data_IF_298402091063
#
_entry.id   IF_298402091063
#
_cell.length_a   1.000
_cell.length_b   1.000
_cell.length_c   1.000
_cell.angle_alpha   90.00
_cell.angle_beta   90.00
_cell.angle_gamma   90.00
#
_symmetry.space_group_name_H-M   'P 1'
#
loop_
_entity.id
_entity.type
_entity.pdbx_description
1 polymer ?
#
# COMPACT_ATOMS: atom_id res chain seq x y z
N UNK A 1 -1.18 -29.44 23.94
CA UNK A 1 -2.01 -28.43 23.54
C UNK A 1 -1.71 -28.28 22.04
N UNK A 2 -2.77 -28.26 21.53
CA UNK A 2 -3.17 -28.72 19.96
C UNK A 2 -2.98 -27.48 19.17
N UNK A 3 -2.52 -27.72 18.23
CA UNK A 3 -2.01 -26.63 17.12
C UNK A 3 -2.74 -26.81 16.05
N UNK A 4 -3.16 -25.44 15.60
CA UNK A 4 -4.07 -25.32 14.45
C UNK A 4 -3.44 -24.16 13.35
N UNK A 5 -3.01 -24.38 12.18
CA UNK A 5 -2.48 -23.72 11.34
C UNK A 5 -3.75 -23.09 11.01
N UNK A 6 -3.44 -21.84 10.84
CA UNK A 6 -4.23 -20.32 10.84
C UNK A 6 -3.87 -19.81 9.79
N UNK A 7 -4.94 -19.02 9.07
CA UNK A 7 -4.86 -18.10 8.02
C UNK A 7 -5.39 -16.65 8.66
N UNK A 8 -3.64 -15.72 8.15
CA UNK A 8 -4.71 -14.04 8.72
C UNK A 8 -5.60 -13.11 7.54
N UNK A 9 -6.84 -13.07 8.84
CA UNK A 9 -7.81 -13.00 7.74
C UNK A 9 -6.81 -11.35 7.01
N UNK A 10 -6.53 -10.79 7.40
CA UNK A 10 -5.91 -9.26 7.01
C UNK A 10 -4.91 -9.62 5.59
N UNK A 11 -4.03 -10.34 5.96
CA UNK A 11 -2.64 -10.51 4.59
C UNK A 11 -2.51 -11.53 4.34
N UNK A 12 -3.29 -12.74 4.90
CA UNK A 12 -3.30 -14.40 4.12
C UNK A 12 -2.44 -14.99 4.45
N UNK A 13 -1.26 -14.66 5.66
CA UNK A 13 -0.25 -15.46 6.36
C UNK A 13 -0.78 -16.50 7.12
N UNK A 14 -0.12 -17.19 6.94
CA UNK A 14 -0.53 -18.67 7.40
C UNK A 14 0.47 -19.10 8.69
N UNK A 15 -0.09 -19.73 10.01
CA UNK A 15 0.96 -19.42 11.36
C UNK A 15 0.29 -20.82 12.09
N UNK A 16 0.87 -21.23 12.54
CA UNK A 16 0.99 -22.82 13.20
C UNK A 16 0.94 -22.12 14.79
N UNK A 17 -0.30 -22.07 15.02
CA UNK A 17 -1.02 -21.49 16.69
C UNK A 17 -1.75 -22.24 17.64
N UNK A 18 -1.63 -22.36 18.77
CA UNK A 18 -2.89 -23.02 19.56
C UNK A 18 -3.96 -22.68 19.79
N UNK A 19 -5.04 -23.23 19.75
CA UNK A 19 -6.35 -22.51 20.23
C UNK A 19 -6.97 -21.73 21.33
N UNK A 20 -5.97 -21.86 22.01
CA UNK A 20 -6.61 -20.93 23.13
C UNK A 20 -5.75 -18.93 22.52
N UNK A 21 -4.09 -19.39 22.09
CA UNK A 21 -4.26 -18.02 21.62
C UNK A 21 -4.92 -17.57 20.09
N UNK A 22 -5.50 -18.45 19.46
CA UNK A 22 -6.41 -17.81 18.38
C UNK A 22 -7.52 -17.20 19.44
N UNK A 23 -8.06 -18.03 20.09
CA UNK A 23 -9.41 -17.22 20.99
C UNK A 23 -8.90 -16.07 21.25
N UNK A 24 -7.95 -15.89 21.90
CA UNK A 24 -7.15 -14.24 23.04
C UNK A 24 -7.16 -13.59 21.96
N UNK A 25 -7.05 -14.22 20.48
CA UNK A 25 -6.39 -13.32 19.62
C UNK A 25 -8.09 -12.27 18.87
N UNK A 26 -8.99 -13.27 18.84
CA UNK A 26 -10.03 -12.81 18.51
C UNK A 26 -10.82 -12.34 18.99
N UNK A 27 -11.15 -12.78 20.29
CA UNK A 27 -11.50 -11.75 21.84
C UNK A 27 -11.04 -10.23 21.43
N UNK A 28 -9.55 -10.29 21.25
CA UNK A 28 -8.92 -8.01 21.03
C UNK A 28 -9.32 -7.90 19.88
N UNK A 29 -9.05 -8.39 18.83
CA UNK A 29 -9.84 -8.35 17.44
C UNK A 29 -10.78 -8.01 16.82
N UNK A 30 -11.96 -8.03 17.41
CA UNK A 30 -13.27 -7.80 16.53
C UNK A 30 -13.48 -9.26 15.78
N UNK A 31 -13.36 -10.63 17.11
CA UNK A 31 -13.65 -11.33 16.34
C UNK A 31 -12.87 -12.37 15.12
N UNK A 32 -11.86 -11.75 14.70
CA UNK A 32 -11.03 -11.83 13.92
C UNK A 32 -9.83 -12.42 14.18
N UNK A 33 -8.99 -13.40 13.68
CA UNK A 33 -7.59 -13.92 13.72
C UNK A 33 -6.92 -13.33 12.69
N UNK A 34 -5.90 -12.36 13.43
CA UNK A 34 -4.72 -11.46 12.92
C UNK A 34 -3.85 -12.02 13.65
N UNK A 35 -2.72 -12.21 12.11
CA UNK A 35 -1.34 -12.46 12.73
C UNK A 35 -0.37 -11.59 13.60
N UNK A 36 0.78 -12.39 14.10
CA UNK A 36 1.47 -11.17 15.00
C UNK A 36 1.76 -9.84 14.82
N UNK A 37 2.67 -9.86 13.19
CA UNK A 37 2.58 -8.38 13.14
C UNK A 37 1.61 -7.31 12.64
N UNK A 38 0.38 -8.07 12.14
CA UNK A 38 -1.09 -7.29 12.24
C UNK A 38 -1.60 -6.80 13.21
N UNK A 39 -1.34 -7.83 14.34
CA UNK A 39 -2.17 -7.67 15.69
C UNK A 39 -0.83 -6.24 16.14
N UNK A 40 0.05 -5.93 16.02
CA UNK A 40 1.20 -5.29 16.67
C UNK A 40 0.71 -3.79 15.66
N UNK A 41 0.54 -4.00 14.46
CA UNK A 41 0.47 -2.92 13.68
C UNK A 41 -1.41 -2.00 13.73
N UNK A 42 -2.30 -2.92 14.47
CA UNK A 42 -3.37 -2.34 14.81
C UNK A 42 -3.16 -1.61 16.56
N UNK A 43 -2.72 -2.47 17.18
CA UNK A 43 -2.33 -1.57 18.59
C UNK A 43 -1.48 -0.32 18.62
N UNK A 44 -0.77 -0.54 17.23
CA UNK A 44 0.11 0.45 17.15
C UNK A 44 -0.87 2.20 16.23
N UNK A 45 -1.78 1.45 16.05
CA UNK A 45 -2.86 2.34 15.27
C UNK A 45 -3.84 3.00 16.33
N UNK A 46 -4.15 1.90 17.42
CA UNK A 46 -5.11 2.38 18.14
C UNK A 46 -4.27 3.39 19.27
N UNK A 47 -3.37 3.08 20.04
CA UNK A 47 -2.37 3.99 20.89
C UNK A 47 -2.13 5.27 20.39
N UNK A 48 -1.88 5.48 18.62
CA UNK A 48 -1.86 6.88 18.38
C UNK A 48 -2.90 7.39 18.10
N UNK A 49 -3.92 7.15 18.23
CA UNK A 49 -5.25 7.93 18.61
C UNK A 49 -5.29 8.69 19.64
N UNK A 50 -5.74 10.34 19.71
CA UNK A 50 -6.21 11.09 20.94
C UNK A 50 -7.17 10.63 21.20
N UNK A 51 -7.80 9.62 20.70
CA UNK A 51 -9.43 9.16 20.94
C UNK A 51 -9.55 7.51 21.46
N UNK A 52 -10.04 7.69 22.20
CA UNK A 52 -10.11 6.03 22.08
C UNK A 52 -11.40 5.60 21.16
N UNK A 53 -10.01 4.78 20.21
CA UNK A 53 -10.52 4.38 18.75
C UNK A 53 -11.19 2.59 19.18
N UNK A 54 -12.20 2.70 18.68
CA UNK A 54 -12.69 1.54 18.91
C UNK A 54 -12.00 0.65 18.35
N UNK A 55 -11.52 -0.52 18.65
CA UNK A 55 -10.44 -1.25 18.27
C UNK A 55 -10.86 -1.87 16.68
N UNK A 56 -12.40 -2.17 16.67
CA UNK A 56 -13.32 -2.47 15.32
C UNK A 56 -12.46 -1.39 14.12
N UNK A 57 -12.83 -0.12 14.67
CA UNK A 57 -12.02 0.72 13.52
C UNK A 57 -10.84 0.97 13.41
N UNK A 58 -9.72 0.72 14.44
CA UNK A 58 -8.15 0.43 14.04
C UNK A 58 -8.66 -0.60 13.04
N UNK A 59 -9.11 -2.15 13.52
CA UNK A 59 -8.87 -3.09 12.90
C UNK A 59 -9.65 -3.05 11.60
N UNK A 60 -10.70 -2.22 11.34
CA UNK A 60 -11.13 -1.82 9.98
C UNK A 60 -10.36 -1.30 9.01
N UNK A 61 -9.71 0.07 9.79
CA UNK A 61 -8.37 0.75 8.53
C UNK A 61 -7.47 0.32 8.30
N UNK A 62 -6.92 -0.90 9.29
CA UNK A 62 -5.90 -1.91 8.81
C UNK A 62 -6.00 -2.69 7.88
N UNK A 63 -6.74 -3.25 7.85
CA UNK A 63 -7.22 -4.29 6.73
C UNK A 63 -7.87 -3.76 5.69
N UNK A 64 -8.22 -2.27 5.42
CA UNK A 64 -8.87 -1.52 4.31
C UNK A 64 -7.18 -1.55 3.29
N UNK A 65 -6.48 -0.56 4.54
CA UNK A 65 -4.82 -0.54 4.47
C UNK A 65 -4.22 -1.50 3.64
N UNK A 66 -4.50 -2.95 3.79
CA UNK A 66 -3.43 -4.06 3.40
C UNK A 66 -3.99 -4.50 2.57
N UNK A 67 -5.72 -4.43 2.11
CA UNK A 67 -5.88 -4.98 0.62
C UNK A 67 -5.64 -4.14 -0.28
N UNK A 68 -5.39 -2.85 -0.05
CA UNK A 68 -4.49 -1.75 -1.34
C UNK A 68 -3.44 -2.46 -1.88
N UNK A 69 -2.32 -3.10 -0.85
CA UNK A 69 -0.99 -3.41 -1.15
C UNK A 69 -0.82 -4.83 -1.28
N UNK A 70 -2.24 -5.84 -1.48
CA UNK A 70 -1.89 -7.23 -1.96
C UNK A 70 -1.15 -7.73 -2.85
N UNK A 71 -1.01 -6.47 -3.71
CA UNK A 71 -0.39 -6.52 -5.53
C UNK A 71 1.03 -6.83 -4.68
N UNK A 72 1.72 -7.82 -5.08
CA UNK A 72 3.41 -7.84 -5.58
C UNK A 72 3.96 -6.52 -5.78
N UNK A 73 4.78 -6.06 -5.30
CA UNK A 73 5.50 -4.85 -5.38
C UNK A 73 6.11 -5.05 -6.67
N UNK A 74 6.41 -6.36 -7.35
CA UNK A 74 6.78 -6.19 -8.40
C UNK A 74 6.17 -5.98 -9.88
N UNK A 75 4.47 -6.25 -9.63
CA UNK A 75 3.53 -5.92 -10.51
C UNK A 75 3.39 -4.66 -10.45
N UNK A 76 3.49 -3.73 -9.25
CA UNK A 76 3.44 -1.92 -9.67
C UNK A 76 4.99 -1.76 -10.32
N UNK A 77 5.88 -2.31 -9.72
CA UNK A 77 6.96 -1.87 -10.94
C UNK A 77 6.78 -2.25 -12.22
N UNK A 78 6.30 -3.68 -12.46
CA UNK A 78 6.06 -3.57 -14.18
C UNK A 78 5.27 -3.04 -14.66
N UNK A 79 3.87 -2.04 -13.90
CA UNK A 79 3.36 -1.20 -14.24
C UNK A 79 3.93 -0.10 -14.60
N UNK A 80 4.58 0.63 -13.95
CA UNK A 80 5.46 1.52 -14.16
C UNK A 80 6.16 1.25 -15.08
N UNK A 81 7.18 0.52 -15.34
CA UNK A 81 7.38 0.02 -16.77
C UNK A 81 7.06 -0.13 -17.98
N UNK A 82 5.55 -0.56 -17.70
CA UNK A 82 5.00 -0.93 -19.13
C UNK A 82 4.63 0.78 -19.69
N UNK A 83 4.13 1.29 -18.25
CA UNK A 83 3.29 2.50 -18.60
C UNK A 83 4.89 3.66 -19.15
N UNK A 84 5.68 3.52 -18.59
CA UNK A 84 7.09 4.31 -19.69
C UNK A 84 7.35 3.85 -20.89
N UNK A 85 7.37 2.60 -21.08
CA UNK A 85 7.28 1.89 -22.80
C UNK A 85 5.98 2.80 -23.37
N UNK A 86 5.17 2.50 -23.38
CA UNK A 86 3.87 3.08 -23.36
C UNK A 86 4.01 4.30 -24.37
N UNK A 87 4.09 5.07 -23.16
CA UNK A 87 4.50 6.72 -23.25
C UNK A 87 5.77 6.87 -24.52
N UNK A 88 6.66 6.17 -24.19
CA UNK A 88 7.96 6.20 -25.56
C UNK A 88 7.61 5.79 -27.06
N UNK A 89 6.46 4.53 -26.84
CA UNK A 89 5.92 4.62 -28.16
C UNK A 89 4.96 5.48 -29.11
N UNK A 90 4.09 6.50 -28.09
CA UNK A 90 3.60 7.43 -28.91
C UNK A 90 4.14 9.06 -29.66
N UNK A 91 5.01 8.71 -29.10
CA UNK A 91 5.76 9.78 -30.03
C UNK A 91 6.52 9.61 -31.07
N UNK A 92 6.46 8.35 -31.67
CA UNK A 92 7.29 8.19 -32.55
C UNK A 92 6.06 7.78 -33.82
N UNK A 93 5.09 8.48 -33.78
CA UNK A 93 3.82 8.39 -34.55
C UNK A 93 3.01 9.70 -35.05
N UNK A 94 4.20 11.04 -34.72
CA UNK A 94 3.16 12.21 -34.97
C UNK A 94 4.51 13.18 -34.84
N UNK A 95 5.93 14.12 -35.94
CA UNK A 95 5.94 15.27 -36.17
C UNK A 95 7.46 14.78 -36.95
N UNK A 96 6.79 15.00 -38.28
CA UNK A 96 7.23 15.59 -39.81
C UNK A 96 6.93 16.96 -39.47
N UNK A 97 7.84 17.54 -39.00
CA UNK A 97 8.00 19.22 -39.13
C UNK A 97 8.96 19.95 -38.01
N UNK A 98 10.07 19.80 -38.73
CA UNK A 98 11.07 21.65 -38.44
C UNK A 98 11.61 21.78 -36.71
N UNK A 99 12.67 22.08 -36.70
CA UNK A 99 13.01 22.94 -35.49
C UNK A 99 12.40 24.11 -35.56
N UNK A 100 11.91 24.71 -34.59
CA UNK A 100 11.57 26.65 -34.68
C UNK A 100 12.52 27.05 -33.67
N UNK A 101 12.87 28.17 -34.67
CA UNK A 101 14.30 28.97 -34.22
C UNK A 101 13.90 29.61 -33.02
N UNK A 102 14.43 29.54 -31.76
CA UNK A 102 13.89 30.62 -30.69
C UNK A 102 14.88 31.50 -31.28
N UNK A 103 14.24 33.00 -30.92
CA UNK A 103 14.57 34.16 -31.90
C UNK A 103 15.30 34.93 -30.57
N UNK A 104 16.49 35.38 -30.11
CA UNK A 104 16.81 36.37 -28.76
C UNK A 104 16.42 37.39 -29.13
N UNK A 105 15.37 37.90 -28.25
CA UNK A 105 15.38 39.21 -28.32
C UNK A 105 16.61 40.13 -26.90
N UNK A 106 16.93 41.03 -28.01
CA UNK A 106 17.98 42.20 -27.10
C UNK A 106 17.58 42.73 -25.94
N UNK A 107 17.79 43.02 -25.09
CA UNK A 107 17.96 43.68 -24.08
C UNK A 107 19.01 45.07 -24.50
N UNK A 108 17.96 46.07 -23.99
CA UNK A 108 18.41 47.26 -24.55
C UNK A 108 19.23 47.92 -23.44
N UNK A 109 20.51 48.37 -23.70
CA UNK A 109 20.99 49.02 -22.51
C UNK A 109 20.94 50.55 -22.37
N UNK A 110 20.58 50.83 -20.87
CA UNK A 110 20.92 52.67 -21.05
C UNK A 110 20.89 52.49 -19.17
N UNK A 111 22.43 53.21 -19.49
CA UNK A 111 22.94 54.08 -18.53
C UNK A 111 23.19 53.67 -16.71
#
# INVERSE_FOLDING_TARGET
MDIEMVKCECCGLKEDCTQDYINEVKAKFDGKWLCGLCSEAVRDEVNKGNKEFVMEEAVKAHMSFCRKYKSNPAIQVADGMRQMLRRRSGDFSSSSSSPKKYSRSAASSYY
#
